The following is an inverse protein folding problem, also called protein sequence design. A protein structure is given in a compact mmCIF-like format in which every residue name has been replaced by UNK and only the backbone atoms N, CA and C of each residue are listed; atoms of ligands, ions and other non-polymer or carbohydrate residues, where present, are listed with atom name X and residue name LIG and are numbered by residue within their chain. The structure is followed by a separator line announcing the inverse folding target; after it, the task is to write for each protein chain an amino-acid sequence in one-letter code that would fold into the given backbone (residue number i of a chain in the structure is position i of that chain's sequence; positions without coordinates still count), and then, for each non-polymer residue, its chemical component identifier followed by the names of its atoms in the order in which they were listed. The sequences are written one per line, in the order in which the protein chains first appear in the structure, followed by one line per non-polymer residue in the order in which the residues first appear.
data_IF_570422342940
#
_entry.id   IF_570422342940
#
_cell.length_a   1.000
_cell.length_b   1.000
_cell.length_c   1.000
_cell.angle_alpha   90.00
_cell.angle_beta   90.00
_cell.angle_gamma   90.00
#
_symmetry.space_group_name_H-M   'P 1'
#
loop_
_entity.id
_entity.type
_entity.pdbx_description
1 polymer ?
#
# COMPACT_ATOMS: atom_id res chain seq x y z
N UNK A 1 -12.28 1.20 -15.95
CA UNK A 1 -11.35 1.24 -14.47
C UNK A 1 -11.25 -0.53 -14.35
N UNK A 2 -9.62 -0.77 -13.89
CA UNK A 2 -9.71 -2.16 -14.03
C UNK A 2 -9.81 -2.81 -12.21
N UNK A 3 -11.36 -2.97 -12.69
CA UNK A 3 -11.91 -3.01 -10.89
C UNK A 3 -11.24 -4.44 -9.96
N UNK A 4 -10.03 -5.63 -10.73
CA UNK A 4 -9.40 -6.51 -10.24
C UNK A 4 -7.63 -5.94 -9.54
N UNK A 5 -7.35 -4.98 -10.62
CA UNK A 5 -5.98 -4.43 -10.39
C UNK A 5 -6.31 -3.81 -8.99
N UNK A 6 -7.15 -3.17 -8.51
CA UNK A 6 -7.69 -2.71 -7.23
C UNK A 6 -7.91 -3.50 -5.98
N UNK A 7 -8.80 -4.16 -6.35
CA UNK A 7 -9.20 -5.44 -5.22
C UNK A 7 -7.77 -6.00 -5.06
N UNK A 8 -6.95 -6.81 -5.91
CA UNK A 8 -5.77 -7.28 -5.69
C UNK A 8 -4.75 -6.13 -4.82
N UNK A 9 -4.53 -5.16 -5.16
CA UNK A 9 -3.33 -4.35 -4.27
C UNK A 9 -4.23 -4.16 -3.33
N UNK A 10 -5.16 -3.91 -2.86
CA UNK A 10 -6.28 -3.84 -1.81
C UNK A 10 -5.77 -4.66 -0.84
N UNK A 11 -6.14 -6.36 -1.38
CA UNK A 11 -6.17 -7.34 -0.59
C UNK A 11 -4.66 -7.71 -0.24
N UNK A 12 -3.84 -7.14 -1.02
CA UNK A 12 -1.95 -7.42 -0.91
C UNK A 12 -1.77 -6.52 0.30
N UNK A 13 -2.04 -4.98 0.37
CA UNK A 13 -1.98 -3.90 1.16
C UNK A 13 -2.64 -5.22 2.71
N UNK A 14 -3.74 -5.36 2.55
CA UNK A 14 -4.60 -5.68 4.12
C UNK A 14 -3.56 -6.35 4.71
N UNK A 15 -3.64 -7.92 3.76
CA UNK A 15 -2.51 -8.89 4.10
C UNK A 15 -1.07 -8.52 4.80
N UNK A 16 -0.57 -7.80 4.32
CA UNK A 16 0.78 -7.10 5.21
C UNK A 16 0.50 -6.70 6.31
N UNK A 17 -0.24 -5.48 6.32
CA UNK A 17 -1.27 -4.77 7.61
C UNK A 17 -1.35 -5.93 8.66
N UNK A 18 -2.54 -7.03 8.14
CA UNK A 18 -2.92 -7.79 9.12
C UNK A 18 -1.94 -8.51 9.59
N UNK A 19 -1.12 -9.16 8.52
CA UNK A 19 -0.11 -9.66 9.18
C UNK A 19 1.18 -9.40 9.91
N UNK A 20 1.63 -7.89 9.64
CA UNK A 20 2.73 -7.06 9.79
C UNK A 20 1.85 -6.52 11.45
N UNK A 21 0.78 -6.56 11.68
CA UNK A 21 -0.17 -5.93 12.92
C UNK A 21 -0.11 -7.69 13.90
N UNK A 22 -0.21 -8.79 13.51
CA UNK A 22 0.16 -10.43 13.65
C UNK A 22 1.86 -10.36 14.51
N UNK A 23 2.81 -10.30 13.48
CA UNK A 23 3.94 -10.15 13.95
C UNK A 23 4.45 -9.33 14.53
N UNK A 24 4.04 -8.21 14.45
CA UNK A 24 4.07 -6.89 15.76
C UNK A 24 3.88 -7.30 17.25
N UNK A 25 2.85 -7.99 17.47
CA UNK A 25 2.17 -8.36 18.44
C UNK A 25 2.70 -9.39 18.49
N UNK A 26 2.90 -10.47 18.42
CA UNK A 26 3.80 -11.13 18.78
C UNK A 26 5.57 -11.28 19.46
N UNK A 27 5.82 -9.91 18.26
CA UNK A 27 7.28 -9.65 19.03
C UNK A 27 7.41 -8.94 20.24
N UNK A 28 5.76 -8.05 20.29
CA UNK A 28 5.76 -7.19 21.68
C UNK A 28 5.47 -8.15 22.87
N UNK A 29 4.69 -9.12 22.74
CA UNK A 29 4.35 -10.33 24.04
C UNK A 29 6.01 -11.02 23.92
N UNK A 30 6.34 -11.08 22.98
CA UNK A 30 8.28 -11.98 23.85
C UNK A 30 9.16 -10.95 24.26
N UNK A 31 9.05 -9.76 23.73
CA UNK A 31 10.84 -8.55 24.21
C UNK A 31 10.23 -7.66 25.31
N UNK A 32 8.40 -7.55 26.21
CA UNK A 32 8.16 -6.80 26.63
C UNK A 32 8.46 -5.21 26.29
N UNK A 33 8.22 -5.29 25.07
CA UNK A 33 8.77 -3.18 24.47
C UNK A 33 7.72 -2.37 25.13
N UNK A 34 8.38 -1.50 25.46
CA UNK A 34 7.57 -0.56 26.13
C UNK A 34 6.29 -0.13 25.43
N UNK A 35 5.34 -0.05 25.89
CA UNK A 35 3.85 0.05 25.21
C UNK A 35 4.20 2.00 24.32
N UNK A 36 4.72 2.74 24.31
CA UNK A 36 5.12 3.95 23.70
C UNK A 36 5.40 3.99 22.18
N UNK A 37 6.53 2.76 22.30
CA UNK A 37 6.34 2.47 20.88
C UNK A 37 5.97 1.83 19.85
N UNK A 38 4.80 1.07 20.36
CA UNK A 38 3.67 0.24 19.31
C UNK A 38 3.16 1.66 18.57
N UNK A 39 2.78 2.25 18.79
CA UNK A 39 1.99 3.46 18.16
C UNK A 39 2.97 3.88 16.87
N UNK A 40 4.02 3.69 17.07
CA UNK A 40 4.89 4.17 15.58
C UNK A 40 5.18 3.13 15.11
N UNK A 41 5.24 1.63 15.64
CA UNK A 41 5.75 1.02 14.41
C UNK A 41 4.15 0.28 13.99
N UNK A 42 2.98 0.32 14.12
CA UNK A 42 1.77 0.50 13.96
C UNK A 42 1.65 1.30 12.67
N UNK A 43 2.12 2.88 12.87
CA UNK A 43 2.20 3.17 11.43
C UNK A 43 2.98 3.18 10.40
N UNK A 44 3.99 2.98 11.09
CA UNK A 44 5.33 2.77 9.91
C UNK A 44 4.75 0.96 8.98
N UNK A 45 3.92 0.11 9.37
CA UNK A 45 3.56 -0.67 9.08
C UNK A 45 2.39 -0.10 8.15
N UNK A 46 1.14 0.75 8.42
CA UNK A 46 0.04 1.27 7.82
C UNK A 46 0.78 1.91 6.38
N UNK A 47 1.65 2.73 6.92
CA UNK A 47 2.36 3.31 5.53
C UNK A 47 3.33 2.49 4.37
N UNK A 48 3.93 1.14 5.19
CA UNK A 48 4.50 0.15 4.15
C UNK A 48 3.36 -0.48 3.26
N UNK A 49 2.28 -0.85 4.18
CA UNK A 49 1.32 -1.46 3.91
C UNK A 49 0.70 -0.98 2.13
N UNK A 50 0.40 0.68 2.50
CA UNK A 50 -0.23 1.53 1.88
C UNK A 50 0.84 1.36 0.26
N UNK A 51 1.75 1.48 0.63
CA UNK A 51 2.72 1.76 -0.61
C UNK A 51 2.63 0.27 -1.29
N UNK A 52 2.83 -0.60 -0.86
CA UNK A 52 3.02 -1.96 -1.71
C UNK A 52 1.34 -2.42 -2.22
N UNK A 53 0.86 -2.15 -1.31
CA UNK A 53 -0.32 -2.09 -2.04
C UNK A 53 -0.80 -1.32 -3.57
N UNK A 54 -0.66 -0.03 -3.00
CA UNK A 54 -0.24 0.81 -4.43
C UNK A 54 0.58 0.67 -5.39
N UNK A 55 2.04 0.05 -5.48
CA UNK A 55 2.74 -0.52 -5.77
C UNK A 55 1.77 -1.58 -6.99
N UNK A 56 1.02 -2.63 -5.78
CA UNK A 56 0.77 -4.16 -7.00
C UNK A 56 -0.48 -2.88 -7.65
N UNK A 57 -1.04 -2.02 -7.52
CA UNK A 57 -2.64 -1.96 -8.15
C UNK A 57 -1.76 -1.11 -9.28
N UNK A 58 -1.21 -0.25 -9.13
CA UNK A 58 -0.14 0.20 -9.82
C UNK A 58 0.23 -0.56 -10.90
N UNK A 59 1.03 -1.55 -10.77
CA UNK A 59 1.36 -2.47 -11.80
C UNK A 59 0.82 -3.38 -12.31
N UNK A 60 -0.48 -4.02 -11.87
CA UNK A 60 -1.71 -4.42 -12.16
C UNK A 60 -2.34 -3.83 -13.62
N UNK A 61 -2.75 -2.45 -13.07
CA UNK A 61 -4.08 -1.30 -13.74
C UNK A 61 -3.27 -0.81 -14.85
N UNK A 62 -2.25 -0.85 -15.06
CA UNK A 62 -1.63 -0.25 -16.68
C UNK A 62 -1.57 1.01 -17.04
N UNK A 63 -2.80 1.76 -16.97
CA UNK A 63 -2.68 2.96 -17.81
C UNK A 63 -2.47 4.10 -17.01
N UNK A 64 -3.84 4.09 -15.57
CA UNK A 64 -3.31 4.85 -14.86
C UNK A 64 -2.94 4.86 -13.29
N UNK A 65 -2.24 4.59 -13.32
CA UNK A 65 -1.28 4.22 -11.97
C UNK A 65 -2.10 4.96 -10.63
N UNK A 66 -1.94 6.56 -10.92
CA UNK A 66 -2.09 7.38 -9.65
C UNK A 66 -3.44 7.29 -9.81
N UNK A 67 -4.56 6.98 -10.39
CA UNK A 67 -5.95 6.82 -10.31
C UNK A 67 -5.96 5.50 -9.58
N UNK A 68 -5.14 4.13 -9.60
CA UNK A 68 -5.52 3.19 -9.33
C UNK A 68 -4.80 3.08 -7.90
N UNK A 69 -4.02 3.59 -7.36
CA UNK A 69 -3.32 3.95 -6.65
C UNK A 69 -3.60 4.92 -5.14
N UNK A 70 -4.60 5.76 -6.05
CA UNK A 70 -5.07 6.86 -4.92
C UNK A 70 -6.42 6.11 -4.59
N UNK A 71 -7.21 5.70 -5.06
CA UNK A 71 -8.29 4.64 -5.07
C UNK A 71 -8.22 3.35 -3.80
N UNK A 72 -6.79 3.09 -4.36
CA UNK A 72 -6.35 1.72 -3.16
C UNK A 72 -6.06 2.87 -1.85
N UNK A 73 -5.47 3.72 -1.48
CA UNK A 73 -5.02 4.24 -0.50
C UNK A 73 -6.35 5.04 -0.08
N UNK A 74 -7.13 5.61 -0.53
CA UNK A 74 -8.43 6.35 -0.16
C UNK A 74 -9.33 4.69 0.30
N UNK A 75 -8.95 4.01 -0.03
CA UNK A 75 -10.03 2.34 0.54
C UNK A 75 -9.66 2.38 2.10
N UNK A 76 -7.93 2.06 1.98
CA UNK A 76 -7.17 1.74 3.21
C UNK A 76 -7.28 3.05 4.00
N UNK A 77 -7.28 4.20 3.58
CA UNK A 77 -8.06 4.95 4.95
C UNK A 77 -9.30 4.92 5.67
N UNK A 78 -9.97 4.54 4.74
CA UNK A 78 -11.70 4.33 4.97
C UNK A 78 -11.38 2.71 5.89
N UNK A 79 -10.75 1.87 5.90
CA UNK A 79 -10.54 0.42 6.95
C UNK A 79 -9.78 1.16 8.18
N UNK A 80 -8.60 1.96 7.65
CA UNK A 80 -7.78 2.81 8.79
C UNK A 80 -8.90 3.16 9.70
N UNK A 81 -9.47 4.38 9.21
CA UNK A 81 -10.28 5.44 9.80
C UNK A 81 -11.15 4.59 10.70
N UNK A 82 -11.91 3.69 10.12
CA UNK A 82 -13.04 2.73 10.92
C UNK A 82 -12.33 2.36 12.08
N UNK A 83 -10.99 0.87 11.77
CA UNK A 83 -10.29 0.52 12.48
C UNK A 83 -10.05 1.46 14.07
N UNK A 84 -9.74 2.74 13.57
CA UNK A 84 -9.38 3.59 15.06
C UNK A 84 -10.75 3.82 15.47
N UNK A 85 -11.66 4.11 15.11
CA UNK A 85 -12.75 4.78 15.51
C UNK A 85 -13.63 3.62 16.31
N UNK A 86 -13.53 2.55 15.93
CA UNK A 86 -14.17 1.38 16.79
C UNK A 86 -12.95 0.57 17.81
N UNK A 87 -11.70 0.23 17.69
CA UNK A 87 -11.39 0.00 18.68
C UNK A 87 -10.40 0.77 19.92
N UNK A 88 -9.82 2.13 19.40
CA UNK A 88 -9.87 2.75 19.94
C UNK A 88 -10.33 4.05 19.68
N UNK A 89 -11.55 4.65 20.68
CA UNK A 89 -11.89 6.23 20.18
C UNK A 89 -10.84 7.67 20.77
N UNK A 90 -10.39 7.58 19.86
CA UNK A 90 -9.74 8.80 19.46
C UNK A 90 -10.38 10.09 19.35
N UNK A 91 -9.98 11.14 19.78
CA UNK A 91 -10.75 12.47 19.16
C UNK A 91 -9.89 13.02 18.19
N UNK A 92 -10.40 12.37 17.16
CA UNK A 92 -9.97 13.48 15.75
C UNK A 92 -10.24 14.81 15.71
N UNK A 93 -9.26 15.24 15.57
CA UNK A 93 -9.71 16.94 14.83
C UNK A 93 -9.53 16.72 13.60
N UNK A 94 -10.56 17.40 13.14
CA UNK A 94 -10.61 17.82 11.62
C UNK A 94 -9.57 18.18 10.62
N UNK A 95 -8.29 18.23 11.23
CA UNK A 95 -6.89 18.91 10.57
C UNK A 95 -6.18 17.19 10.23
N UNK A 96 -6.21 16.37 11.68
CA UNK A 96 -5.53 15.09 11.70
C UNK A 96 -6.16 14.26 10.78
N UNK A 97 -7.69 14.08 10.52
CA UNK A 97 -8.20 13.51 9.24
C UNK A 97 -7.85 13.89 7.99
N UNK A 98 -8.00 15.38 7.64
CA UNK A 98 -7.71 16.10 6.83
C UNK A 98 -6.15 15.14 6.36
N UNK A 99 -5.43 15.52 7.18
CA UNK A 99 -3.70 15.22 6.77
C UNK A 99 -3.70 13.84 6.46
N UNK A 100 -4.01 12.73 7.11
CA UNK A 100 -4.13 11.40 7.22
C UNK A 100 -4.88 11.05 5.49
N UNK A 101 -5.99 11.67 5.30
CA UNK A 101 -6.56 11.25 4.53
C UNK A 101 -5.63 11.29 3.01
N UNK A 102 -5.70 13.04 3.20
CA UNK A 102 -4.12 12.68 1.76
C UNK A 102 -2.95 12.39 2.05
N UNK A 103 -2.48 12.13 3.46
CA UNK A 103 -1.02 11.56 3.37
C UNK A 103 -1.30 9.97 2.90
N UNK A 104 -2.51 9.08 2.83
CA UNK A 104 -2.90 7.81 2.98
C UNK A 104 -3.25 7.76 1.04
N UNK A 105 -4.04 8.48 1.03
CA UNK A 105 -4.40 8.83 -0.82
C UNK A 105 -3.29 9.19 -1.42
N UNK A 106 -2.70 9.91 -0.96
CA UNK A 106 -1.24 10.62 -1.59
C UNK A 106 -0.21 9.78 -1.80
N UNK A 107 0.37 8.86 -0.12
CA UNK A 107 1.31 7.61 -1.09
C UNK A 107 0.59 6.69 -1.75
N UNK A 108 -1.17 6.10 -1.98
CA UNK A 108 -1.68 5.22 -2.55
C UNK A 108 -1.17 5.68 -3.84
N UNK A 109 -1.61 7.25 -4.57
CA UNK A 109 -1.18 7.76 -5.55
C UNK A 109 0.28 7.84 -6.46
N UNK A 110 1.40 8.19 -5.63
CA UNK A 110 2.50 7.62 -5.98
C UNK A 110 3.01 6.88 -6.09
N UNK A 111 3.16 5.51 -5.16
CA UNK A 111 3.09 4.37 -5.25
C UNK A 111 2.42 3.66 -6.18
N UNK A 112 1.25 3.95 -6.60
CA UNK A 112 0.75 3.37 -8.18
C UNK A 112 1.77 4.08 -9.22
N UNK A 113 2.13 5.05 -9.22
CA UNK A 113 2.94 5.56 -10.12
C UNK A 113 3.85 5.18 -10.51
N UNK A 114 4.89 4.34 -9.22
CA UNK A 114 6.11 3.68 -8.97
C UNK A 114 6.02 2.35 -9.54
N UNK A 115 4.61 1.46 -9.17
CA UNK A 115 4.00 0.22 -9.50
C UNK A 115 4.15 0.17 -11.42
N UNK A 116 3.28 1.62 -12.11
CA UNK A 116 3.07 1.36 -13.29
C UNK A 116 4.65 1.64 -14.03
N UNK A 117 5.56 2.19 -13.36
CA UNK A 117 6.80 2.72 -14.25
C UNK A 117 7.30 0.99 -14.05
N UNK A 118 7.45 0.87 -13.12
CA UNK A 118 8.45 -0.37 -12.94
C UNK A 118 7.75 -1.60 -13.83
N UNK A 119 6.13 -1.51 -13.85
CA UNK A 119 5.75 -3.03 -15.24
C UNK A 119 6.46 -2.47 -16.07
N UNK A 120 6.64 -0.82 -16.63
CA UNK A 120 6.55 -0.33 -17.95
C UNK A 120 8.87 -1.07 -18.44
N UNK A 121 9.22 -0.69 -17.42
CA UNK A 121 10.77 -1.37 -17.67
C UNK A 121 10.68 -2.80 -17.65
N UNK A 122 10.29 -3.37 -17.20
CA UNK A 122 9.74 -4.91 -16.97
C UNK A 122 9.59 -5.30 -18.33
N UNK A 123 8.40 -4.92 -18.74
CA UNK A 123 8.28 -5.07 -20.19
C UNK A 123 8.98 -4.88 -21.43
N UNK A 124 10.08 -3.45 -21.31
CA UNK A 124 11.27 -2.96 -22.35
C UNK A 124 11.79 -4.04 -22.28
N UNK A 125 12.39 -4.46 -20.95
CA UNK A 125 13.62 -5.37 -20.67
C UNK A 125 13.17 -6.95 -21.32
N UNK A 126 11.95 -7.25 -21.39
CA UNK A 126 11.38 -9.10 -21.93
C UNK A 126 11.45 -8.32 -23.72
N UNK A 127 11.10 -6.97 -24.09
CA UNK A 127 11.04 -7.05 -25.31
C UNK A 127 12.44 -7.08 -26.29
N UNK A 128 13.10 -6.23 -25.55
CA UNK A 128 14.88 -6.37 -25.89
C UNK A 128 15.32 -7.73 -26.07
N UNK A 129 15.12 -8.54 -24.42
CA UNK A 129 15.73 -9.72 -24.77
C UNK A 129 15.37 -10.96 -25.65
N UNK A 130 14.05 -10.75 -26.05
CA UNK A 130 12.95 -11.58 -27.20
C UNK A 130 13.77 -10.80 -28.66
N UNK A 131 14.37 -9.89 -28.56
CA UNK A 131 14.41 -9.40 -30.46
C UNK A 131 16.35 -9.91 -30.43
N UNK A 132 16.64 -9.93 -29.25
CA UNK A 132 18.68 -10.48 -29.22
C UNK A 132 18.46 -11.66 -29.52
N UNK A 133 17.15 -12.70 -28.78
CA UNK A 133 17.38 -14.32 -29.16
C UNK A 133 16.57 -14.22 -30.52
N UNK A 134 16.31 -13.89 -31.36
CA UNK A 134 15.53 -14.21 -33.03
C UNK A 134 16.55 -13.40 -33.82
N UNK A 135 17.59 -12.97 -33.67
CA UNK A 135 18.70 -12.07 -34.21
C UNK A 135 19.58 -13.37 -34.49
N UNK A 136 19.87 -14.71 -33.99
CA UNK A 136 20.94 -15.65 -33.85
C UNK A 136 20.72 -16.92 -34.59
N UNK A 137 19.77 -16.73 -35.66
CA UNK A 137 19.52 -18.26 -36.24
C UNK A 137 19.42 -17.34 -38.00
#
# INVERSE_FOLDING_TARGET
MNRRAIVVGVVTGLGITVLGTLACTWWIFTVWVPEMYVGSYMHSLVIVSVIVGGMTTGWLGGRYGWKHGGWSGLIYFVFWFFGVLFLAPVFFTWHDFAAQLLLLTGLGAMSGVLGLNLRRVSRRRRAQKGTMAGSSG
#
